data_IF_799075692131
#
_entry.id   IF_799075692131
#
_cell.length_a   1.000
_cell.length_b   1.000
_cell.length_c   1.000
_cell.angle_alpha   90.00
_cell.angle_beta   90.00
_cell.angle_gamma   90.00
#
_symmetry.space_group_name_H-M   'P 1'
#
loop_
_entity.id
_entity.type
_entity.pdbx_description
1 polymer ?
#
# COMPACT_ATOMS: atom_id res chain seq x y z
N UNK A 1 15.13 -2.48 16.19
CA UNK A 1 15.76 -1.45 14.75
C UNK A 1 15.61 -0.07 14.33
N UNK A 2 16.51 0.11 14.06
CA UNK A 2 16.78 1.59 13.76
C UNK A 2 15.23 2.52 13.11
N UNK A 3 14.81 1.84 12.51
CA UNK A 3 13.82 2.17 11.66
C UNK A 3 12.44 2.52 12.54
N UNK A 4 12.28 1.35 13.36
CA UNK A 4 10.78 1.23 14.25
C UNK A 4 11.12 2.16 14.96
N UNK A 5 12.16 2.71 15.80
CA UNK A 5 12.80 3.80 16.75
C UNK A 5 12.04 5.58 16.12
N UNK A 6 12.79 5.36 14.69
CA UNK A 6 12.45 6.78 13.71
C UNK A 6 10.93 6.34 13.25
N UNK A 7 10.10 5.81 13.14
CA UNK A 7 8.32 5.55 12.93
C UNK A 7 7.78 6.21 14.47
N UNK A 8 8.00 5.59 15.68
CA UNK A 8 7.75 5.74 16.70
C UNK A 8 7.90 7.20 17.43
N UNK A 9 9.42 7.81 17.38
CA UNK A 9 9.79 9.11 17.54
C UNK A 9 8.50 10.39 16.64
N UNK A 10 8.72 10.11 15.43
CA UNK A 10 7.47 10.47 14.50
C UNK A 10 6.02 10.23 14.66
N UNK A 11 5.47 9.82 16.02
CA UNK A 11 3.79 9.32 16.23
C UNK A 11 3.33 8.03 15.52
N UNK A 12 3.93 7.48 14.88
CA UNK A 12 3.35 6.04 14.58
C UNK A 12 3.18 5.36 15.90
N UNK A 13 2.08 4.56 15.84
CA UNK A 13 1.89 3.13 16.44
C UNK A 13 2.27 2.40 15.58
N UNK A 14 3.30 1.55 16.02
CA UNK A 14 4.28 0.73 15.07
C UNK A 14 3.56 -0.82 16.13
N UNK A 15 3.63 -1.62 15.14
CA UNK A 15 3.24 -3.54 14.92
C UNK A 15 4.71 -4.17 14.21
N UNK A 16 5.35 -5.10 15.37
CA UNK A 16 6.76 -5.12 14.94
C UNK A 16 6.19 -7.11 14.44
N UNK A 17 7.21 -7.45 13.27
CA UNK A 17 7.02 -9.07 13.51
C UNK A 17 8.80 -9.63 13.44
N UNK A 18 9.23 -9.96 14.43
CA UNK A 18 10.30 -10.13 14.50
C UNK A 18 10.72 -11.57 14.25
N UNK A 19 9.93 -12.57 13.60
CA UNK A 19 10.68 -13.58 12.37
C UNK A 19 11.05 -12.77 11.54
N UNK A 20 10.55 -11.85 10.52
CA UNK A 20 11.10 -11.47 9.32
C UNK A 20 10.96 -12.56 8.61
N UNK A 21 10.06 -13.40 8.23
CA UNK A 21 9.56 -14.61 7.84
C UNK A 21 7.97 -13.82 7.41
N UNK A 22 7.72 -12.97 7.49
CA UNK A 22 6.26 -12.37 6.81
C UNK A 22 6.56 -11.05 6.10
N UNK A 23 5.57 -10.97 5.13
CA UNK A 23 5.72 -9.74 4.03
C UNK A 23 5.43 -8.36 4.12
N UNK A 24 5.77 -8.05 5.76
CA UNK A 24 5.74 -6.86 6.60
C UNK A 24 6.71 -7.53 7.74
N UNK A 25 7.42 -6.16 7.87
CA UNK A 25 8.17 -6.22 9.00
C UNK A 25 7.85 -5.60 10.52
N UNK A 26 7.53 -4.23 10.00
CA UNK A 26 6.38 -3.58 10.66
C UNK A 26 5.12 -2.45 9.66
N UNK A 27 4.08 -2.62 10.70
CA UNK A 27 2.98 -1.72 9.96
C UNK A 27 3.29 -0.79 11.03
N UNK A 28 2.36 0.48 10.13
CA UNK A 28 2.91 1.83 11.26
C UNK A 28 1.63 2.57 11.10
N UNK A 29 1.10 3.40 11.98
CA UNK A 29 -0.28 3.56 11.52
C UNK A 29 -0.02 5.09 12.56
N UNK A 30 -0.96 6.16 11.69
CA UNK A 30 -1.25 7.29 11.99
C UNK A 30 -2.75 7.42 11.39
N UNK A 31 -3.50 8.11 12.31
CA UNK A 31 -4.42 8.90 11.88
C UNK A 31 -4.82 9.26 10.45
N UNK A 32 -5.35 8.48 9.30
CA UNK A 32 -5.25 8.53 8.14
C UNK A 32 -4.41 7.44 7.32
N UNK A 33 -3.01 7.42 7.58
CA UNK A 33 -2.06 6.80 6.80
C UNK A 33 -1.69 5.83 7.58
N UNK A 34 -1.41 4.64 7.12
CA UNK A 34 -1.20 3.19 7.30
C UNK A 34 -0.11 2.33 6.53
N UNK A 35 1.31 2.70 6.84
CA UNK A 35 2.61 2.14 6.12
C UNK A 35 2.79 0.51 6.46
N UNK A 36 2.54 -0.52 5.49
CA UNK A 36 3.40 -1.62 5.29
C UNK A 36 4.80 -1.79 4.65
N UNK A 37 5.82 -2.14 5.77
CA UNK A 37 7.03 -1.65 5.06
C UNK A 37 7.41 -3.31 5.53
N UNK A 38 8.13 -3.81 4.37
CA UNK A 38 9.05 -4.68 4.46
C UNK A 38 10.73 -4.25 4.41
N UNK A 39 11.37 -4.70 5.10
CA UNK A 39 13.00 -4.71 4.93
C UNK A 39 13.52 -5.70 4.65
N UNK A 40 14.50 -5.26 3.53
CA UNK A 40 15.52 -6.26 2.51
C UNK A 40 16.77 -5.97 2.18
N UNK A 41 17.35 -6.80 2.69
CA UNK A 41 18.57 -6.17 2.43
C UNK A 41 19.16 -5.96 0.63
N UNK A 42 18.49 -6.44 -0.17
CA UNK A 42 17.95 -5.57 -1.80
C UNK A 42 16.73 -6.47 -2.14
N UNK A 43 16.66 -5.97 -3.34
CA UNK A 43 15.66 -6.71 -4.09
C UNK A 43 15.28 -8.10 -4.72
N UNK A 44 16.94 -8.19 -5.33
CA UNK A 44 17.41 -9.69 -5.86
C UNK A 44 17.53 -11.11 -4.64
N UNK A 45 16.97 -10.59 -3.74
CA UNK A 45 17.04 -11.56 -2.56
C UNK A 45 15.86 -12.37 -2.93
N UNK A 46 16.45 -13.76 -2.86
CA UNK A 46 15.69 -15.05 -3.20
C UNK A 46 14.29 -14.98 -2.87
N UNK A 47 13.78 -14.93 -1.93
CA UNK A 47 12.16 -14.75 -0.80
C UNK A 47 11.93 -13.23 -1.60
N UNK A 48 12.39 -12.60 -2.14
CA UNK A 48 11.79 -10.64 -1.91
C UNK A 48 10.33 -11.33 -2.66
N UNK A 49 10.18 -11.72 -3.86
CA UNK A 49 8.70 -12.20 -4.78
C UNK A 49 7.58 -12.51 -3.77
N UNK A 50 7.93 -13.48 -2.75
CA UNK A 50 6.85 -13.87 -2.14
C UNK A 50 6.49 -13.17 -1.21
N UNK A 51 7.30 -12.18 -0.49
CA UNK A 51 7.34 -11.13 0.48
C UNK A 51 6.54 -9.81 0.15
N UNK A 52 6.89 -9.42 -1.68
CA UNK A 52 6.02 -8.38 -2.09
C UNK A 52 4.91 -8.85 -2.22
N UNK A 53 4.59 -9.71 -3.56
CA UNK A 53 3.39 -10.31 -3.81
C UNK A 53 2.43 -10.05 -2.76
N UNK A 54 2.63 -10.56 -1.53
CA UNK A 54 1.59 -10.50 -0.24
C UNK A 54 1.62 -9.14 0.47
N UNK A 55 3.06 -8.76 0.26
CA UNK A 55 2.63 -7.12 0.78
C UNK A 55 1.77 -6.05 0.09
N UNK A 56 1.71 -6.53 -1.21
CA UNK A 56 1.04 -6.01 -2.73
C UNK A 56 -0.64 -6.29 -2.32
N UNK A 57 -0.92 -7.49 -2.03
CA UNK A 57 -2.06 -8.03 -1.33
C UNK A 57 -2.82 -7.27 -0.13
N UNK A 58 -2.09 -7.67 0.89
CA UNK A 58 -2.39 -6.99 1.89
C UNK A 58 -2.66 -5.27 1.70
N UNK A 59 -2.01 -4.88 1.16
CA UNK A 59 -2.12 -2.99 0.45
C UNK A 59 -3.50 -2.77 0.08
N UNK A 60 -3.61 -3.66 -0.91
CA UNK A 60 -4.84 -3.47 -1.87
C UNK A 60 -6.35 -4.20 -0.50
N UNK A 61 -5.79 -4.95 0.39
CA UNK A 61 -7.07 -5.26 1.06
C UNK A 61 -7.44 -4.38 2.39
N UNK A 62 -6.43 -4.19 2.83
CA UNK A 62 -6.35 -3.45 3.85
C UNK A 62 -6.46 -1.83 3.96
N UNK A 63 -6.13 -1.18 2.79
CA UNK A 63 -6.25 0.64 2.45
C UNK A 63 -4.83 0.91 2.95
N UNK A 64 -3.44 -0.09 3.22
CA UNK A 64 -2.67 0.70 3.80
C UNK A 64 -1.37 0.57 2.44
N UNK A 65 -0.54 1.85 2.46
CA UNK A 65 0.95 1.56 1.46
C UNK A 65 1.75 0.81 1.88
N UNK A 66 1.94 -0.22 1.13
CA UNK A 66 3.00 -1.34 1.09
C UNK A 66 4.43 -0.09 0.37
N UNK A 67 5.74 -0.58 1.42
CA UNK A 67 6.67 -0.17 1.21
C UNK A 67 8.10 -1.02 1.57
N UNK A 68 8.76 -1.31 0.26
CA UNK A 68 10.18 -1.95 0.79
C UNK A 68 11.26 -1.00 0.88
N UNK A 69 11.59 -1.09 1.88
CA UNK A 69 12.64 -0.44 2.33
C UNK A 69 14.04 -1.05 2.06
N UNK A 70 15.14 -1.47 1.29
CA UNK A 70 15.79 -2.06 1.16
C UNK A 70 17.28 -1.17 1.50
N UNK A 71 17.93 -1.74 2.49
CA UNK A 71 19.76 -1.70 2.56
C UNK A 71 20.39 -1.38 1.51
N UNK A 72 20.12 -1.89 0.53
CA UNK A 72 20.98 -2.02 -0.30
C UNK A 72 20.86 -1.85 -1.75
N UNK A 73 21.51 -0.95 -3.15
CA UNK A 73 20.95 -1.18 -4.52
C UNK A 73 19.84 -0.55 -4.86
N UNK A 74 19.27 0.39 -3.87
CA UNK A 74 18.38 1.35 -4.79
C UNK A 74 19.04 3.20 -4.35
N UNK A 75 19.26 3.28 -5.32
CA UNK A 75 19.62 4.24 -5.73
C UNK A 75 18.72 5.81 -4.54
N UNK A 76 19.50 6.25 -3.45
CA UNK A 76 19.29 7.38 -2.87
C UNK A 76 18.26 8.41 -3.19
N UNK A 77 16.95 8.84 -2.82
CA UNK A 77 15.71 10.08 -3.20
C UNK A 77 15.28 9.24 -4.75
N UNK A 78 15.52 8.08 -4.50
CA UNK A 78 14.46 7.41 -5.97
C UNK A 78 13.37 6.29 -5.28
N UNK A 79 12.64 6.22 -6.14
CA UNK A 79 11.40 4.95 -6.02
C UNK A 79 12.08 4.35 -7.34
N UNK A 80 12.52 2.61 -6.76
CA UNK A 80 12.09 1.62 -7.88
C UNK A 80 10.86 0.36 -7.49
N UNK A 81 9.65 0.43 -8.46
CA UNK A 81 8.83 -0.26 -8.42
C UNK A 81 9.30 -1.64 -8.70
N UNK A 82 9.33 -3.06 -7.80
CA UNK A 82 9.23 -3.73 -7.89
C UNK A 82 7.91 -5.20 -7.44
N UNK A 83 7.45 -5.41 -8.26
CA UNK A 83 6.06 -6.05 -8.47
C UNK A 83 5.27 -5.28 -8.37
N UNK A 84 4.84 -3.77 -8.84
CA UNK A 84 3.77 -2.68 -8.46
C UNK A 84 4.04 -2.67 -7.12
N UNK A 85 5.05 -3.11 -6.13
CA UNK A 85 5.26 -2.58 -5.00
C UNK A 85 6.54 -1.46 -4.84
N UNK A 86 6.38 0.39 -4.46
CA UNK A 86 7.15 1.15 -4.07
C UNK A 86 8.60 0.61 -3.44
N UNK A 87 9.47 0.64 -3.74
CA UNK A 87 10.49 0.02 -3.23
C UNK A 87 11.66 1.77 -3.35
N UNK A 88 12.52 1.61 -1.63
CA UNK A 88 13.24 2.78 -1.43
C UNK A 88 14.56 2.36 -0.76
N UNK A 89 15.48 3.01 -0.71
CA UNK A 89 16.10 3.01 0.34
C UNK A 89 15.91 3.49 2.01
N UNK A 90 16.82 2.60 2.39
CA UNK A 90 16.91 3.09 4.01
C UNK A 90 16.80 4.49 4.83
N UNK A 91 18.00 4.37 4.07
CA UNK A 91 18.28 6.31 3.95
C UNK A 91 17.11 7.43 3.36
N UNK A 92 16.57 7.01 2.44
CA UNK A 92 15.33 7.06 1.87
C UNK A 92 14.28 7.52 2.61
N UNK A 93 14.03 6.38 3.04
CA UNK A 93 12.87 6.38 4.51
C UNK A 93 12.95 7.37 5.46
N UNK A 94 13.84 7.00 6.43
CA UNK A 94 14.48 7.98 7.39
C UNK A 94 14.64 9.36 7.18
N UNK A 95 14.49 10.05 5.53
CA UNK A 95 14.66 10.97 5.18
C UNK A 95 13.42 12.00 4.87
N UNK A 96 12.43 10.53 4.48
CA UNK A 96 10.82 10.78 4.35
C UNK A 96 10.19 10.78 5.79
N UNK A 97 10.70 10.29 6.72
CA UNK A 97 10.51 10.14 7.85
C UNK A 97 11.17 11.73 8.66
N UNK A 98 11.76 12.43 8.38
CA UNK A 98 12.50 13.27 8.70
C UNK A 98 11.95 14.28 8.55
N UNK A 99 11.17 14.92 7.27
CA UNK A 99 10.30 15.95 6.39
C UNK A 99 11.36 16.39 5.40
N UNK A 100 12.13 15.95 5.02
CA UNK A 100 13.00 16.18 3.57
C UNK A 100 12.39 15.43 2.53
N UNK A 101 11.85 16.44 1.93
CA UNK A 101 10.90 15.81 0.55
C UNK A 101 12.03 16.51 -0.39
N UNK A 102 12.57 15.75 -1.34
CA UNK A 102 13.18 15.78 -2.60
C UNK A 102 11.95 15.72 -3.33
N UNK A 103 12.47 16.06 -4.88
CA UNK A 103 11.44 15.60 -5.75
C UNK A 103 11.48 14.39 -6.20
N UNK A 104 9.90 13.75 -6.42
CA UNK A 104 9.54 12.47 -6.98
C UNK A 104 10.12 11.90 -7.85
N UNK A 105 11.40 11.54 -8.18
CA UNK A 105 12.48 10.86 -9.03
C UNK A 105 11.47 8.84 -8.79
N UNK A 106 11.43 8.21 -10.34
CA UNK A 106 11.10 6.71 -9.98
C UNK A 106 11.99 6.32 -11.33
N UNK A 107 12.09 4.70 -11.29
CA UNK A 107 12.61 4.08 -12.75
C UNK A 107 11.43 3.31 -13.02
N UNK A 108 11.54 3.57 -14.19
CA UNK A 108 10.28 2.76 -15.36
C UNK A 108 11.00 1.88 -16.34
N UNK A 109 10.32 1.36 -17.17
CA UNK A 109 11.01 1.14 -18.01
C UNK A 109 12.13 1.50 -19.23
N UNK A 110 11.61 2.82 -19.45
CA UNK A 110 11.69 3.91 -20.30
C UNK A 110 13.05 4.48 -19.34
N UNK A 111 13.56 4.75 -18.42
CA UNK A 111 14.85 5.02 -17.61
C UNK A 111 14.37 6.11 -16.53
N UNK A 112 14.89 7.09 -16.09
CA UNK A 112 14.58 7.76 -14.89
C UNK A 112 13.87 8.86 -15.43
N UNK A 113 12.72 8.65 -14.70
CA UNK A 113 11.32 9.87 -14.62
C UNK A 113 11.05 10.91 -13.18
N UNK A 114 10.84 11.60 -13.26
CA UNK A 114 10.42 13.00 -12.32
C UNK A 114 8.55 12.90 -12.49
N UNK A 115 7.99 12.72 -11.26
CA UNK A 115 6.73 13.25 -11.70
C UNK A 115 6.46 14.60 -11.51
N UNK A 116 5.53 14.93 -12.54
CA UNK A 116 5.45 16.48 -12.89
C UNK A 116 3.64 16.98 -12.56
N UNK A 117 3.71 18.06 -11.84
CA UNK A 117 2.47 18.42 -11.10
C UNK A 117 2.07 19.54 -12.78
N UNK A 118 1.08 18.94 -13.20
CA UNK A 118 0.44 19.39 -14.73
C UNK A 118 -0.20 20.56 -14.46
N UNK A 119 -1.11 20.79 -13.02
CA UNK A 119 -1.78 21.72 -12.66
C UNK A 119 -1.06 22.74 -12.46
N UNK A 120 0.27 22.75 -11.82
CA UNK A 120 1.30 24.14 -11.78
C UNK A 120 2.06 24.44 -12.68
N UNK A 121 2.44 23.32 -13.68
CA UNK A 121 2.84 23.88 -15.38
C UNK A 121 2.09 24.38 -16.26
N UNK A 122 1.03 24.52 -15.87
CA UNK A 122 -0.53 24.92 -16.95
C UNK A 122 -0.26 26.15 -16.02
N UNK A 123 -0.63 26.29 -14.35
CA UNK A 123 -0.81 27.87 -13.79
C UNK A 123 0.01 29.01 -14.12
N UNK A 124 0.99 27.88 -13.81
CA UNK A 124 2.86 29.38 -14.10
C UNK A 124 3.04 29.52 -15.71
N UNK A 125 2.85 28.48 -16.65
CA UNK A 125 2.91 28.91 -18.31
C UNK A 125 2.40 30.16 -18.46
N UNK A 126 0.96 29.98 -17.87
CA UNK A 126 0.19 31.04 -18.20
C UNK A 126 0.08 32.69 -17.44
N UNK A 127 0.33 31.79 -16.35
CA UNK A 127 0.63 33.35 -15.84
C UNK A 127 2.07 34.59 -15.75
N UNK A 128 2.57 33.84 -16.39
CA UNK A 128 4.02 34.25 -17.25
C UNK A 128 3.83 34.32 -18.92
N UNK A 129 2.65 34.12 -19.04
CA UNK A 129 2.28 34.02 -20.67
C UNK A 129 2.74 33.85 -21.96
N UNK A 130 3.27 32.27 -21.35
CA UNK A 130 4.08 31.42 -22.64
C UNK A 130 2.82 30.60 -23.07
N UNK A 131 3.57 30.70 -24.22
CA UNK A 131 2.65 29.57 -25.07
C UNK A 131 3.13 27.87 -24.86
N UNK A 132 2.12 27.18 -25.24
CA UNK A 132 3.01 25.39 -25.26
C UNK A 132 3.62 25.75 -25.85
N UNK A 133 4.47 26.74 -26.97
CA UNK A 133 5.33 26.26 -27.66
C UNK A 133 6.93 27.28 -27.45
N UNK A 134 6.72 28.27 -26.51
CA UNK A 134 7.52 28.66 -25.81
C UNK A 134 8.26 27.67 -24.58
N UNK A 135 7.46 27.03 -23.95
CA UNK A 135 7.91 25.59 -23.56
C UNK A 135 8.52 25.02 -24.34
N UNK A 136 7.89 24.38 -25.04
CA UNK A 136 8.42 23.11 -26.01
C UNK A 136 9.49 23.36 -26.49
N UNK A 137 9.77 24.73 -26.84
CA UNK A 137 11.39 24.89 -27.57
C UNK A 137 12.55 24.80 -26.56
N UNK A 138 12.20 25.36 -25.23
CA UNK A 138 13.43 26.03 -24.23
C UNK A 138 13.45 24.12 -23.44
N UNK A 139 12.50 23.58 -23.38
CA UNK A 139 12.46 22.10 -23.10
C UNK A 139 13.08 21.31 -23.80
N UNK A 140 13.25 21.69 -25.20
CA UNK A 140 12.91 20.70 -26.59
C UNK A 140 12.89 19.50 -26.51
N UNK A 141 11.52 19.42 -26.10
CA UNK A 141 10.25 18.80 -26.40
C UNK A 141 9.15 19.03 -27.16
N UNK A 142 7.77 17.79 -27.86
CA UNK A 142 6.89 18.08 -28.78
C UNK A 142 6.28 19.35 -27.59
N UNK A 143 5.09 20.51 -28.44
CA UNK A 143 4.13 21.29 -28.34
C UNK A 143 3.08 20.16 -27.19
N UNK A 144 2.82 18.73 -28.30
CA UNK A 144 2.27 17.55 -27.46
C UNK A 144 2.58 16.98 -25.91
N UNK A 145 4.16 16.79 -25.92
CA UNK A 145 4.36 16.60 -24.40
C UNK A 145 4.39 17.74 -23.39
N UNK A 146 4.39 19.16 -23.83
CA UNK A 146 3.83 19.93 -22.87
C UNK A 146 3.11 19.90 -22.53
N UNK A 147 2.11 19.47 -23.44
CA UNK A 147 0.23 19.87 -23.35
C UNK A 147 0.03 18.24 -22.60
N UNK A 148 0.68 17.39 -22.60
CA UNK A 148 0.44 15.81 -21.88
C UNK A 148 1.06 16.12 -20.41
N UNK A 149 2.39 16.62 -20.03
CA UNK A 149 2.32 17.21 -18.87
C UNK A 149 1.24 17.84 -18.09
N UNK A 150 0.60 18.83 -19.03
CA UNK A 150 -0.07 19.77 -17.76
C UNK A 150 -1.46 18.72 -18.00
N UNK A 151 -2.08 17.78 -18.35
CA UNK A 151 -3.00 17.02 -18.38
C UNK A 151 -2.67 16.30 -17.35
N UNK A 152 -1.44 15.65 -17.16
CA UNK A 152 -1.04 14.87 -16.04
C UNK A 152 -0.70 13.26 -16.63
N UNK A 153 -0.50 13.09 -17.69
CA UNK A 153 -0.81 12.29 -18.66
C UNK A 153 0.99 11.62 -18.54
N UNK A 154 1.70 12.29 -18.54
CA UNK A 154 3.04 11.93 -18.90
C UNK A 154 4.03 12.84 -17.85
N UNK A 155 5.47 11.95 -16.95
CA UNK A 155 6.01 12.36 -16.69
C UNK A 155 7.31 12.83 -17.40
N UNK A 156 8.13 13.72 -16.81
CA UNK A 156 9.48 14.01 -17.40
C UNK A 156 10.54 13.31 -17.15
N UNK A 157 11.93 13.33 -18.01
CA UNK A 157 12.53 12.69 -18.16
C UNK A 157 13.37 13.71 -16.88
N UNK A 158 15.10 13.59 -16.28
CA UNK A 158 15.45 14.26 -15.24
C UNK A 158 16.03 15.35 -15.78
N UNK A 159 16.70 15.17 -17.04
CA UNK A 159 16.72 16.45 -17.99
C UNK A 159 15.82 17.83 -18.13
N UNK A 160 14.53 16.91 -18.65
CA UNK A 160 13.62 17.60 -19.18
C UNK A 160 12.79 18.48 -17.80
N UNK A 161 13.08 17.50 -16.58
CA UNK A 161 12.56 17.83 -15.27
C UNK A 161 13.26 19.03 -15.06
N UNK A 162 14.33 19.37 -14.72
CA UNK A 162 15.26 20.24 -14.68
C UNK A 162 15.28 21.88 -15.49
N UNK A 163 15.16 21.21 -16.61
CA UNK A 163 14.86 22.37 -17.35
C UNK A 163 13.47 22.95 -17.41
N UNK A 164 12.57 22.54 -16.63
CA UNK A 164 11.11 22.42 -16.27
C UNK A 164 11.54 23.36 -14.85
N UNK A 165 11.67 23.38 -13.93
CA UNK A 165 12.07 23.66 -12.53
C UNK A 165 12.82 25.05 -12.96
N UNK A 166 13.69 25.15 -13.30
CA UNK A 166 14.53 26.14 -14.06
C UNK A 166 13.77 27.68 -14.43
N UNK A 167 12.40 26.98 -15.72
CA UNK A 167 11.64 27.61 -16.08
C UNK A 167 10.58 28.37 -15.12
N UNK A 168 10.15 27.51 -14.59
CA UNK A 168 8.89 27.89 -13.79
C UNK A 168 9.06 27.37 -12.44
N UNK A 169 9.95 27.22 -11.80
CA UNK A 169 9.99 26.95 -9.83
C UNK A 169 9.82 25.24 -10.22
N UNK A 170 10.27 24.77 -8.17
CA UNK A 170 10.03 23.80 -8.31
C UNK A 170 8.74 22.98 -7.99
N UNK A 171 7.48 24.26 -7.89
CA UNK A 171 6.08 23.52 -7.75
C UNK A 171 5.83 22.84 -8.76
N UNK A 172 6.47 23.02 -10.33
CA UNK A 172 6.14 21.88 -10.95
C UNK A 172 6.45 20.24 -11.01
N UNK A 173 7.03 20.11 -9.99
CA UNK A 173 7.37 18.91 -9.75
C UNK A 173 6.54 18.12 -8.60
N UNK A 174 6.31 17.05 -8.28
CA UNK A 174 5.91 16.06 -7.03
C UNK A 174 6.68 15.72 -6.14
N UNK A 175 7.05 16.30 -5.09
CA UNK A 175 7.69 15.83 -3.80
C UNK A 175 7.65 14.19 -3.37
N UNK A 176 8.81 13.94 -2.99
CA UNK A 176 8.65 12.25 -2.20
C UNK A 176 8.53 12.34 -1.16
N UNK A 177 6.77 11.68 -1.01
CA UNK A 177 6.81 11.65 0.49
C UNK A 177 5.54 10.44 0.46
N UNK A 178 5.30 9.72 1.59
CA UNK A 178 4.35 8.57 2.10
C UNK A 178 2.99 9.01 0.88
N UNK A 179 2.38 10.50 0.94
CA UNK A 179 1.17 10.56 0.63
C UNK A 179 1.21 10.39 -1.02
N UNK A 180 2.47 11.03 -1.55
CA UNK A 180 2.10 10.47 -3.39
C UNK A 180 2.92 9.11 -3.66
N UNK A 181 3.45 8.56 -2.42
CA UNK A 181 3.91 6.80 -2.85
C UNK A 181 2.45 6.21 -2.92
N UNK A 182 1.41 6.46 -2.03
CA UNK A 182 0.29 5.52 -1.93
C UNK A 182 -0.44 6.22 -2.90
N UNK A 183 -0.20 7.41 -3.48
CA UNK A 183 -1.20 7.94 -4.60
C UNK A 183 -0.53 7.24 -5.90
N UNK A 184 1.15 7.29 -6.15
CA UNK A 184 1.53 6.50 -6.96
C UNK A 184 0.97 4.76 -7.14
N UNK A 185 1.59 3.95 -6.32
CA UNK A 185 1.13 2.51 -5.98
C UNK A 185 -0.51 2.43 -6.41
N UNK A 186 -1.21 3.20 -6.09
CA UNK A 186 -2.89 3.25 -6.78
C UNK A 186 -3.07 3.18 -8.22
N UNK A 187 -2.44 4.14 -8.78
CA UNK A 187 -2.15 4.40 -9.78
C UNK A 187 -1.92 3.41 -10.77
N UNK A 188 -0.67 2.66 -10.02
CA UNK A 188 0.23 1.33 -10.92
C UNK A 188 -0.84 0.23 -10.51
N UNK A 189 -1.67 0.54 -9.59
CA UNK A 189 -2.65 -1.36 -9.42
C UNK A 189 -4.44 -1.22 -9.88
N UNK A 190 -3.92 0.39 -10.43
CA UNK A 190 -5.20 0.20 -11.01
C UNK A 190 -5.32 -0.86 -12.54
N UNK A 191 -4.29 -0.89 -12.78
CA UNK A 191 -3.82 -1.78 -14.46
C UNK A 191 -4.49 -3.08 -14.35
N UNK A 192 -5.42 -3.64 -14.24
CA UNK A 192 -6.09 -4.71 -15.09
C UNK A 192 -5.41 -6.53 -14.54
N UNK A 193 -5.96 -7.08 -13.44
CA UNK A 193 -5.65 -8.29 -13.32
C UNK A 193 -7.41 -8.84 -13.20
N UNK A 194 -7.42 -9.80 -13.54
CA UNK A 194 -8.45 -10.59 -13.03
C UNK A 194 -8.16 -11.50 -11.62
N UNK A 195 -8.99 -10.64 -10.91
CA UNK A 195 -8.83 -11.38 -9.13
C UNK A 195 -8.93 -12.83 -9.72
N UNK A 196 -8.41 -14.28 -9.04
CA UNK A 196 -8.88 -15.13 -8.49
C UNK A 196 -9.39 -14.91 -7.10
N UNK A 197 -11.22 -15.93 -7.35
CA UNK A 197 -11.71 -15.84 -6.19
C UNK A 197 -10.90 -16.49 -5.14
N UNK A 198 -10.76 -16.20 -4.04
CA UNK A 198 -10.02 -16.76 -2.49
C UNK A 198 -10.55 -18.46 -2.57
N UNK A 199 -11.62 -18.25 -2.71
CA UNK A 199 -12.82 -19.15 -2.51
C UNK A 199 -12.63 -20.41 -3.48
N UNK A 200 -11.72 -20.25 -4.28
CA UNK A 200 -10.78 -21.50 -4.92
C UNK A 200 -10.10 -21.69 -4.97
N UNK A 201 -9.18 -21.16 -4.38
CA UNK A 201 -7.91 -21.19 -3.58
C UNK A 201 -7.53 -22.36 -2.43
N UNK A 202 -8.67 -21.82 -1.16
CA UNK A 202 -8.25 -22.43 -0.35
C UNK A 202 -9.13 -24.02 -0.68
N UNK A 203 -8.63 -24.72 0.19
CA UNK A 203 -8.93 -26.20 0.39
C UNK A 203 -9.67 -26.65 1.26
N UNK A 204 -9.38 -26.00 2.44
CA UNK A 204 -10.29 -26.00 4.33
C UNK A 204 -11.78 -25.66 3.67
N UNK A 205 -12.26 -26.74 3.60
CA UNK A 205 -14.24 -26.60 3.71
C UNK A 205 -14.43 -25.52 4.36
N UNK A 206 -14.07 -25.09 5.69
CA UNK A 206 -14.58 -24.31 6.73
C UNK A 206 -14.06 -22.30 6.04
N UNK A 207 -13.33 -22.45 6.16
CA UNK A 207 -12.60 -21.43 5.23
C UNK A 207 -12.87 -21.12 3.96
N UNK A 208 -12.94 -22.30 3.21
CA UNK A 208 -13.50 -22.01 2.12
C UNK A 208 -14.96 -21.61 1.88
N UNK A 209 -16.02 -21.85 2.81
CA UNK A 209 -17.61 -21.33 2.88
C UNK A 209 -17.31 -20.49 4.04
N UNK A 210 -16.54 -19.74 4.30
CA UNK A 210 -16.52 -18.56 4.85
C UNK A 210 -16.03 -17.18 3.72
N UNK A 211 -15.16 -17.71 2.97
CA UNK A 211 -14.65 -17.07 1.53
C UNK A 211 -15.80 -16.62 0.68
N UNK A 212 -16.37 -17.44 0.45
CA UNK A 212 -17.65 -18.28 -0.54
C UNK A 212 -18.42 -16.70 -0.23
N UNK A 213 -19.20 -17.03 1.52
CA UNK A 213 -20.28 -16.06 1.99
C UNK A 213 -19.95 -14.54 1.70
N UNK A 214 -18.23 -14.32 2.26
CA UNK A 214 -17.70 -13.02 2.00
C UNK A 214 -17.80 -12.52 0.38
N UNK A 215 -17.66 -13.30 -0.63
CA UNK A 215 -17.48 -12.90 -1.75
C UNK A 215 -18.81 -12.75 -2.01
N UNK A 216 -19.90 -13.54 -1.81
CA UNK A 216 -21.45 -13.40 -1.70
C UNK A 216 -21.82 -12.07 -1.36
N UNK A 217 -21.20 -11.61 -0.71
CA UNK A 217 -21.74 -9.72 0.40
C UNK A 217 -20.99 -8.92 -0.59
N UNK A 218 -20.16 -9.48 -1.47
CA UNK A 218 -18.95 -7.95 -2.27
C UNK A 218 -17.87 -7.99 -1.97
N UNK A 219 -17.30 -8.59 -1.31
CA UNK A 219 -16.00 -8.66 -0.21
C UNK A 219 -14.83 -9.18 -1.41
N UNK A 220 -13.63 -8.68 -1.66
CA UNK A 220 -13.00 -8.74 -2.83
C UNK A 220 -11.87 -9.43 -1.11
N UNK A 221 -11.61 -10.94 -1.50
CA UNK A 221 -10.58 -10.99 -0.37
C UNK A 221 -9.27 -12.01 -1.10
N UNK A 222 -8.01 -11.67 -0.59
CA UNK A 222 -6.65 -12.08 -1.20
C UNK A 222 -6.47 -13.26 0.58
N UNK A 223 -5.80 -14.67 -0.51
CA UNK A 223 -5.07 -15.55 0.84
C UNK A 223 -3.88 -14.81 0.45
N UNK A 224 -3.37 -15.34 1.47
CA UNK A 224 -1.97 -14.81 2.09
C UNK A 224 -0.88 -15.65 2.68
N UNK A 225 0.37 -16.35 2.25
CA UNK A 225 1.30 -17.24 2.66
C UNK A 225 1.89 -16.79 3.77
N UNK A 226 2.78 -15.29 3.59
CA UNK A 226 3.65 -14.93 4.00
C UNK A 226 3.01 -13.69 5.33
N UNK A 227 1.93 -14.04 6.03
CA UNK A 227 1.35 -13.34 7.13
C UNK A 227 1.13 -13.93 7.80
N UNK A 228 0.73 -13.15 9.33
CA UNK A 228 0.39 -13.67 10.78
C UNK A 228 -0.88 -14.50 10.28
N UNK A 229 -1.68 -13.92 9.22
CA UNK A 229 -3.22 -14.09 9.19
C UNK A 229 -3.45 -15.15 7.52
N UNK A 230 -3.93 -16.09 7.72
CA UNK A 230 -4.30 -16.49 5.84
C UNK A 230 -4.91 -15.41 4.93
N UNK A 231 -5.72 -14.82 5.07
CA UNK A 231 -6.50 -13.79 4.32
C UNK A 231 -6.82 -12.51 4.88
N UNK A 232 -6.82 -11.35 4.13
CA UNK A 232 -7.21 -10.35 3.90
C UNK A 232 -8.40 -9.82 3.07
N UNK A 233 -9.21 -9.23 3.54
CA UNK A 233 -10.35 -9.14 2.66
C UNK A 233 -11.08 -7.66 3.09
N UNK A 234 -11.55 -7.00 2.00
CA UNK A 234 -11.80 -5.71 1.98
C UNK A 234 -13.68 -5.71 1.31
N UNK A 235 -14.58 -4.84 1.67
CA UNK A 235 -15.81 -5.26 1.26
C UNK A 235 -16.59 -4.01 2.16
N UNK A 236 -17.88 -4.20 1.84
CA UNK A 236 -19.20 -3.21 2.40
C UNK A 236 -20.05 -4.19 3.42
N UNK A 237 -20.21 -3.53 4.71
CA UNK A 237 -21.07 -4.38 5.60
C UNK A 237 -21.86 -2.51 6.76
N UNK A 238 -22.64 -2.22 5.62
CA UNK A 238 -23.12 -0.68 6.23
C UNK A 238 -21.79 0.43 5.96
N UNK A 239 -20.96 0.18 6.15
CA UNK A 239 -19.71 1.69 5.58
C UNK A 239 -18.75 0.27 4.94
N UNK A 240 -17.44 0.69 4.97
CA UNK A 240 -15.99 -0.04 4.64
C UNK A 240 -15.86 -0.95 5.39
N UNK A 241 -15.51 -1.90 5.22
CA UNK A 241 -15.28 -3.04 6.35
C UNK A 241 -14.31 -3.69 5.18
N UNK A 242 -13.52 -4.15 6.68
CA UNK A 242 -11.75 -4.72 6.27
C UNK A 242 -11.95 -5.89 7.00
N UNK A 243 -11.19 -6.97 7.00
CA UNK A 243 -11.13 -8.21 7.94
C UNK A 243 -9.76 -8.89 7.16
N UNK A 244 -9.28 -9.47 8.33
CA UNK A 244 -8.01 -10.23 8.43
C UNK A 244 -8.71 -11.53 9.13
N UNK A 245 -8.32 -12.79 8.21
CA UNK A 245 -8.57 -14.00 8.85
C UNK A 245 -7.51 -14.78 9.08
N UNK A 246 -7.45 -15.41 10.46
CA UNK A 246 -6.33 -16.92 10.89
C UNK A 246 -7.15 -17.76 11.35
N UNK A 247 -6.61 -18.85 10.19
CA UNK A 247 -7.49 -20.25 10.61
C UNK A 247 -6.42 -21.08 11.74
N UNK A 248 -6.62 -20.94 13.25
CA UNK A 248 -5.41 -21.73 13.60
C UNK A 248 -3.73 -21.15 13.78
N UNK A 249 -3.58 -20.32 14.67
CA UNK A 249 -2.28 -19.96 15.05
C UNK A 249 -1.33 -20.04 16.53
N UNK A 250 -0.53 -20.07 16.83
CA UNK A 250 -0.06 -19.93 17.50
C UNK A 250 -0.43 -18.71 18.68
N UNK A 251 0.05 -18.30 19.73
CA UNK A 251 -0.60 -17.26 20.40
C UNK A 251 0.01 -15.64 19.91
N UNK A 252 1.44 -16.11 19.76
CA UNK A 252 1.92 -14.94 18.95
C UNK A 252 1.37 -14.40 17.27
N UNK A 253 1.00 -15.49 16.40
CA UNK A 253 0.21 -15.33 15.71
C UNK A 253 -0.92 -14.35 15.88
N UNK A 254 -1.73 -14.81 16.90
CA UNK A 254 -2.99 -14.73 17.36
C UNK A 254 -2.69 -12.64 17.90
N UNK A 255 -2.00 -12.54 18.31
CA UNK A 255 -1.56 -11.63 18.69
C UNK A 255 -1.11 -10.65 18.04
N UNK A 256 -0.17 -11.35 16.69
CA UNK A 256 0.27 -10.18 15.53
C UNK A 256 -1.37 -9.55 14.44
N UNK A 257 -1.81 -10.35 14.98
CA UNK A 257 -3.27 -10.96 14.01
C UNK A 257 -4.06 -9.53 14.25
N UNK A 258 -4.13 -9.43 15.61
CA UNK A 258 -5.36 -8.55 16.44
C UNK A 258 -4.81 -7.22 16.12
N UNK A 259 -3.03 -6.79 16.70
CA UNK A 259 -2.79 -5.95 16.55
C UNK A 259 -2.49 -5.16 15.20
N UNK A 260 -2.32 -5.79 13.81
CA UNK A 260 -2.19 -5.33 12.73
C UNK A 260 -3.94 -5.39 12.59
N UNK A 261 -4.73 -5.91 12.71
CA UNK A 261 -6.43 -5.51 12.66
C UNK A 261 -6.58 -3.87 13.17
N UNK A 262 -6.42 -3.94 14.36
CA UNK A 262 -6.49 -2.45 15.31
C UNK A 262 -5.83 -1.62 14.59
N UNK A 263 -4.32 -1.53 13.88
CA UNK A 263 -3.75 -0.54 13.65
C UNK A 263 -4.05 -0.37 12.05
N UNK A 264 -4.47 -1.25 11.35
CA UNK A 264 -5.34 -0.91 10.18
C UNK A 264 -6.58 -0.67 9.77
N UNK A 265 -7.22 -0.42 11.65
CA UNK A 265 -8.75 -0.12 11.36
C UNK A 265 -9.61 -1.22 10.72
N UNK A 266 -9.15 -2.96 10.58
CA UNK A 266 -10.34 -3.82 10.38
C UNK A 266 -10.19 -4.63 11.61
N UNK A 267 -11.11 -5.70 11.40
CA UNK A 267 -11.92 -6.76 12.10
C UNK A 267 -10.85 -7.88 12.32
N UNK A 268 -10.66 -8.59 13.05
CA UNK A 268 -9.71 -9.85 13.27
C UNK A 268 -10.67 -10.94 13.18
N UNK A 269 -10.80 -11.83 12.24
CA UNK A 269 -11.80 -13.03 12.32
C UNK A 269 -10.53 -14.32 12.39
N UNK A 270 -10.86 -15.32 13.80
CA UNK A 270 -10.25 -16.46 14.00
C UNK A 270 -11.20 -17.73 13.66
N UNK A 271 -10.93 -18.50 13.21
CA UNK A 271 -11.29 -19.99 12.86
C UNK A 271 -10.57 -20.68 14.03
N UNK A 272 -11.39 -20.97 14.74
CA UNK A 272 -10.76 -22.05 15.45
C UNK A 272 -11.78 -23.69 16.16
N UNK A 273 -11.38 -24.52 15.63
CA UNK A 273 -12.11 -25.82 15.61
C UNK A 273 -13.15 -25.66 14.82
N UNK A 274 -14.70 -25.62 15.10
CA UNK A 274 -15.53 -25.60 13.94
C UNK A 274 -16.36 -23.94 14.85
N UNK A 275 -16.04 -23.23 15.71
CA UNK A 275 -16.14 -21.82 15.57
C UNK A 275 -16.10 -20.61 14.93
N UNK A 276 -16.35 -19.80 15.68
CA UNK A 276 -15.77 -18.49 14.78
C UNK A 276 -15.62 -17.14 16.01
N UNK A 277 -14.63 -16.57 16.19
CA UNK A 277 -14.38 -15.64 16.81
C UNK A 277 -13.59 -14.23 15.94
N UNK A 278 -14.64 -13.32 16.18
CA UNK A 278 -14.78 -12.15 15.54
C UNK A 278 -14.00 -11.44 16.46
N UNK A 279 -13.18 -9.85 16.65
CA UNK A 279 -12.62 -8.99 17.16
C UNK A 279 -12.96 -7.76 16.71
N UNK A 280 -13.56 -6.92 16.67
CA UNK A 280 -13.96 -5.64 16.48
C UNK A 280 -13.67 -4.67 17.71
N UNK A 281 -14.28 -3.27 17.39
CA UNK A 281 -14.39 -3.25 18.99
C UNK A 281 -15.38 -3.95 20.13
N UNK A 282 -15.91 -4.41 19.69
CA UNK A 282 -16.19 -5.74 20.75
C UNK A 282 -15.51 -7.04 20.27
N UNK A 283 -15.93 -8.15 21.02
CA UNK A 283 -16.09 -9.75 20.82
C UNK A 283 -16.95 -10.07 20.88
N UNK A 284 -17.39 -10.91 19.74
CA UNK A 284 -18.29 -11.65 19.30
C UNK A 284 -17.76 -12.94 19.09
N UNK A 285 -18.41 -13.92 19.36
CA UNK A 285 -18.25 -15.10 19.10
C UNK A 285 -19.40 -16.20 18.76
N UNK A 286 -19.20 -17.13 17.64
CA UNK A 286 -20.16 -17.68 17.15
C UNK A 286 -20.07 -19.45 17.44
N UNK A 287 -20.86 -20.59 17.45
CA UNK A 287 -20.81 -21.81 17.87
C UNK A 287 -20.37 -22.56 16.47
N UNK A 288 -19.73 -23.62 17.10
CA UNK A 288 -19.57 -24.87 16.22
C UNK A 288 -20.17 -25.15 14.87
N UNK A 289 -20.72 -24.81 14.72
CA UNK A 289 -21.50 -24.75 13.16
C UNK A 289 -21.98 -23.65 12.24
N UNK A 290 -20.88 -22.53 12.20
CA UNK A 290 -21.30 -21.46 11.59
C UNK A 290 -22.12 -21.66 10.33
N UNK A 291 -22.36 -22.52 9.36
CA UNK A 291 -23.54 -22.43 8.14
C UNK A 291 -24.48 -21.65 8.08
N UNK A 292 -25.36 -21.67 9.29
CA UNK A 292 -26.47 -20.96 9.17
C UNK A 292 -26.32 -19.28 9.86
N UNK A 293 -25.15 -19.26 10.38
CA UNK A 293 -24.65 -17.69 10.92
C UNK A 293 -25.05 -16.62 9.63
N UNK A 294 -25.76 -15.43 10.21
CA UNK A 294 -25.39 -14.18 9.48
C UNK A 294 -24.61 -13.30 10.03
N UNK A 295 -23.11 -13.89 9.00
CA UNK A 295 -22.20 -12.89 9.22
C UNK A 295 -21.98 -11.41 8.99
N UNK A 296 -23.28 -11.03 8.44
CA UNK A 296 -23.69 -9.55 8.48
C UNK A 296 -24.29 -8.90 9.86
N UNK A 297 -24.68 -9.34 11.12
CA UNK A 297 -25.17 -9.18 12.04
C UNK A 297 -24.24 -9.57 12.89
N UNK A 298 -23.24 -10.27 12.47
CA UNK A 298 -22.25 -10.84 13.84
C UNK A 298 -20.88 -9.39 13.30
N UNK A 299 -20.83 -8.75 12.26
CA UNK A 299 -20.18 -7.54 11.97
C UNK A 299 -20.67 -6.65 12.54
N UNK A 300 -21.87 -6.51 12.41
CA UNK A 300 -22.61 -5.09 13.10
C UNK A 300 -22.53 -5.37 14.49
N UNK A 301 -22.61 -6.48 15.13
CA UNK A 301 -22.66 -6.57 16.82
C UNK A 301 -21.18 -6.54 17.07
N UNK A 302 -20.10 -6.79 16.38
CA UNK A 302 -19.25 -6.21 16.67
C UNK A 302 -18.42 -4.74 16.27
N UNK A 303 -18.91 -4.33 15.75
CA UNK A 303 -19.22 -2.65 15.20
C UNK A 303 -19.77 -1.91 16.56
N UNK A 304 -19.48 -1.20 17.37
CA UNK A 304 -20.46 0.18 18.02
C UNK A 304 -21.60 0.52 17.01
N UNK A 305 -22.57 0.85 16.80
CA UNK A 305 -24.10 1.53 16.71
C UNK A 305 -22.89 3.17 16.84
#
# INVERSE_FOLDING_TARGET
MRLESSLRARGFKVVSNPSGDYSFDMLAGKPGDVLAIKVLEDLYHEKARKYVDDLRSLALSLDVVPLVACEEGIPEGSLVTYKGVPSLSLETVDKILNGEEGPFVYFSKGGVYVKIRGDAVKRLRREKGMSLGDISLRLGVTRRMVYEYEIGRSDATLEVAYKLVQLLGEEVVEKLNFKNIAKYFMEQSGEGGREVQASRIVKDPLLKWLLTRLEEMGFLSRVLEKAPFNVAAKGQIGGRCKVVIKKSGSSEEEMLTVDAAKICGSYALFINGEGLRLIGEREVRAPSRPENLDLKEMFESASSQ
#
